data_IF_252978622326
#
_entry.id   IF_252978622326
#
_cell.length_a   1.000
_cell.length_b   1.000
_cell.length_c   1.000
_cell.angle_alpha   90.00
_cell.angle_beta   90.00
_cell.angle_gamma   90.00
#
_symmetry.space_group_name_H-M   'P 1'
#
loop_
_entity.id
_entity.type
_entity.pdbx_description
1 polymer ?
#
# COMPACT_ATOMS: atom_id res chain seq x y z
N UNK A 1 11.44 1.27 101.57
CA UNK A 1 12.46 2.35 101.19
C UNK A 1 11.91 2.79 99.76
N UNK A 2 11.46 3.56 98.76
CA UNK A 2 12.00 4.49 97.91
C UNK A 2 12.27 3.75 96.60
N UNK A 3 11.69 4.14 95.58
CA UNK A 3 10.97 5.47 95.10
C UNK A 3 10.11 5.03 93.60
N UNK A 4 8.92 5.62 93.31
CA UNK A 4 7.80 6.06 92.65
C UNK A 4 8.82 5.92 91.04
N UNK A 5 8.48 5.55 90.00
CA UNK A 5 8.02 6.55 88.64
C UNK A 5 7.94 5.76 86.88
N UNK A 6 6.18 5.96 87.06
CA UNK A 6 5.64 5.92 85.88
C UNK A 6 5.97 5.46 84.17
N UNK A 7 4.98 4.31 83.70
CA UNK A 7 4.94 4.61 82.55
C UNK A 7 5.56 4.83 81.05
N UNK A 8 4.96 4.10 80.52
CA UNK A 8 4.52 3.62 78.67
C UNK A 8 5.48 3.48 77.81
N UNK A 9 5.01 2.63 77.36
CA UNK A 9 5.35 1.85 75.71
C UNK A 9 6.33 1.40 75.37
N UNK A 10 6.85 0.74 73.86
CA UNK A 10 5.93 -0.18 73.08
C UNK A 10 6.87 -0.71 72.80
N UNK A 11 6.33 -2.02 71.87
CA UNK A 11 7.04 -2.75 70.65
C UNK A 11 7.89 -3.52 71.10
N UNK A 12 7.98 -4.94 70.56
CA UNK A 12 8.47 -5.96 69.45
C UNK A 12 9.40 -5.26 68.72
N UNK A 13 11.19 -6.30 69.30
CA UNK A 13 11.62 -6.42 67.95
C UNK A 13 12.64 -8.09 68.07
N UNK A 14 12.38 -8.19 67.09
CA UNK A 14 12.52 -9.73 66.31
C UNK A 14 13.84 -10.11 65.91
N UNK A 15 14.22 -11.10 67.03
CA UNK A 15 15.89 -11.75 66.12
C UNK A 15 15.28 -13.33 65.87
N UNK A 16 15.49 -12.79 64.47
CA UNK A 16 16.23 -13.88 63.06
C UNK A 16 16.30 -15.12 63.41
N UNK A 17 15.07 -16.17 62.98
CA UNK A 17 15.85 -17.73 62.74
C UNK A 17 15.56 -17.51 61.10
N UNK A 18 16.92 -17.71 60.19
CA UNK A 18 16.91 -17.48 58.80
C UNK A 18 16.08 -19.53 58.03
N UNK A 19 15.32 -19.61 57.49
CA UNK A 19 15.06 -20.50 56.94
C UNK A 19 15.15 -20.24 55.19
N UNK A 20 15.48 -21.15 53.87
CA UNK A 20 15.40 -20.29 52.72
C UNK A 20 14.40 -20.17 52.04
N UNK A 21 14.12 -19.41 51.67
CA UNK A 21 12.57 -19.00 50.65
C UNK A 21 12.31 -20.40 49.27
N UNK A 22 11.50 -20.98 49.68
CA UNK A 22 10.75 -21.35 49.02
C UNK A 22 10.13 -20.77 48.38
N UNK A 23 10.07 -20.20 47.11
CA UNK A 23 9.27 -18.99 46.03
C UNK A 23 8.10 -20.34 45.85
N UNK A 24 7.12 -20.14 46.03
CA UNK A 24 5.88 -21.15 45.36
C UNK A 24 5.23 -19.77 44.70
N UNK A 25 5.80 -20.44 43.38
CA UNK A 25 5.02 -20.12 42.15
C UNK A 25 4.10 -19.90 42.34
N UNK A 26 3.10 -19.09 42.59
CA UNK A 26 1.15 -19.17 42.76
C UNK A 26 0.95 -19.87 41.04
N UNK A 27 0.75 -20.72 40.83
CA UNK A 27 0.25 -21.31 39.60
C UNK A 27 -1.54 -20.80 39.78
N UNK A 28 -1.48 -19.90 38.73
CA UNK A 28 -3.05 -19.26 39.04
C UNK A 28 -3.71 -20.87 38.00
N UNK A 29 -4.67 -21.42 38.89
CA UNK A 29 -5.41 -22.45 38.10
C UNK A 29 -5.71 -22.45 36.67
N UNK A 30 -5.43 -23.28 35.88
CA UNK A 30 -5.71 -23.50 34.74
C UNK A 30 -6.76 -22.98 34.28
N UNK A 31 -7.84 -23.53 35.12
CA UNK A 31 -9.34 -22.92 34.54
C UNK A 31 -9.70 -21.76 35.12
N UNK A 32 -8.68 -20.93 35.49
CA UNK A 32 -9.28 -19.10 35.55
C UNK A 32 -8.20 -18.93 34.56
N UNK A 33 -7.52 -19.26 33.71
CA UNK A 33 -6.83 -18.99 32.38
C UNK A 33 -8.14 -19.40 31.10
N UNK A 34 -8.21 -21.11 31.41
CA UNK A 34 -9.57 -21.05 30.77
C UNK A 34 -10.83 -19.65 30.82
N UNK A 35 -11.39 -19.82 32.02
CA UNK A 35 -12.62 -18.74 31.77
C UNK A 35 -12.07 -17.38 31.54
N UNK A 36 -11.15 -16.54 31.30
CA UNK A 36 -10.44 -16.16 31.03
C UNK A 36 -10.60 -15.98 29.76
N UNK A 37 -9.91 -17.07 28.82
CA UNK A 37 -10.01 -17.23 27.25
C UNK A 37 -11.22 -17.15 26.76
N UNK A 38 -12.20 -17.77 27.64
CA UNK A 38 -13.29 -18.45 27.41
C UNK A 38 -14.02 -17.20 27.35
N UNK A 39 -14.55 -15.95 27.67
CA UNK A 39 -14.82 -14.88 27.97
C UNK A 39 -14.24 -13.88 27.34
N UNK A 40 -13.10 -13.71 26.51
CA UNK A 40 -12.52 -13.43 25.65
C UNK A 40 -12.65 -13.92 24.15
N UNK A 41 -13.14 -14.92 23.92
CA UNK A 41 -13.56 -16.00 23.41
C UNK A 41 -15.02 -15.76 22.77
N UNK A 42 -15.78 -15.30 23.69
CA UNK A 42 -17.37 -15.63 23.90
C UNK A 42 -17.97 -14.17 24.12
N UNK A 43 -17.39 -13.00 24.11
CA UNK A 43 -18.03 -11.93 23.40
C UNK A 43 -16.88 -10.60 23.27
N UNK A 44 -16.25 -10.76 24.17
CA UNK A 44 -15.28 -9.28 24.22
C UNK A 44 -14.37 -9.08 22.56
N UNK A 45 -13.56 -10.45 22.35
CA UNK A 45 -12.47 -10.33 20.91
C UNK A 45 -13.87 -10.04 19.83
N UNK A 46 -14.74 -10.79 19.82
CA UNK A 46 -15.88 -10.79 18.30
C UNK A 46 -16.15 -9.65 18.43
N UNK A 47 -16.45 -8.89 19.11
CA UNK A 47 -16.99 -7.44 19.67
C UNK A 47 -15.89 -6.39 19.20
N UNK A 48 -15.07 -6.41 19.80
CA UNK A 48 -14.24 -5.66 18.95
C UNK A 48 -13.55 -5.90 17.26
N UNK A 49 -13.54 -7.18 16.72
CA UNK A 49 -13.64 -7.23 15.56
C UNK A 49 -14.43 -6.86 14.71
N UNK A 50 -15.83 -6.77 15.15
CA UNK A 50 -17.14 -6.36 14.37
C UNK A 50 -16.83 -4.71 14.53
N UNK A 51 -16.86 -3.94 15.58
CA UNK A 51 -16.56 -2.66 15.87
C UNK A 51 -15.04 -2.53 15.21
N UNK A 52 -14.29 -3.36 14.42
CA UNK A 52 -13.32 -2.75 13.93
C UNK A 52 -13.79 -3.12 11.85
N UNK A 53 -14.76 -3.62 12.05
CA UNK A 53 -15.17 -4.51 10.48
C UNK A 53 -15.69 -2.80 10.23
N UNK A 54 -16.52 -2.78 11.40
CA UNK A 54 -17.62 -1.32 10.74
C UNK A 54 -16.84 0.19 10.83
N UNK A 55 -16.30 -0.20 11.22
CA UNK A 55 -14.98 1.11 11.40
C UNK A 55 -14.40 1.02 9.95
N UNK A 56 -13.77 0.04 9.47
CA UNK A 56 -13.03 -0.18 8.62
C UNK A 56 -14.38 -0.31 6.79
N UNK A 57 -15.70 0.08 7.20
CA UNK A 57 -16.43 0.00 6.43
C UNK A 57 -16.84 1.61 6.15
N UNK A 58 -17.02 2.05 7.21
CA UNK A 58 -17.22 3.74 7.19
C UNK A 58 -15.98 4.33 6.93
N UNK A 59 -14.81 3.88 6.81
CA UNK A 59 -13.06 4.39 6.18
C UNK A 59 -13.50 3.87 4.75
N UNK A 60 -14.11 3.37 4.14
CA UNK A 60 -14.21 2.67 3.08
C UNK A 60 -14.89 3.16 2.33
N UNK A 61 -16.18 3.92 2.56
CA UNK A 61 -17.38 4.59 2.52
C UNK A 61 -16.77 6.36 1.88
N UNK A 62 -15.91 6.72 3.57
CA UNK A 62 -15.47 7.63 3.13
C UNK A 62 -14.32 8.29 2.26
N UNK A 63 -13.57 7.08 2.04
CA UNK A 63 -12.41 7.17 0.37
C UNK A 63 -13.04 7.52 -0.90
N UNK A 64 -13.84 6.62 -0.21
CA UNK A 64 -15.22 6.61 -2.17
C UNK A 64 -15.44 8.14 -2.19
N UNK A 65 -16.01 8.80 -0.61
CA UNK A 65 -16.69 10.01 -1.18
C UNK A 65 -15.63 10.91 -1.51
N UNK A 66 -14.56 10.59 -1.18
CA UNK A 66 -13.50 11.66 -1.05
C UNK A 66 -12.77 11.11 -2.87
N UNK A 67 -13.06 10.47 -3.59
CA UNK A 67 -12.23 9.83 -4.42
C UNK A 67 -13.51 10.27 -5.54
N UNK A 68 -14.66 10.30 -5.29
CA UNK A 68 -15.83 10.64 -5.94
C UNK A 68 -15.47 12.54 -5.86
N UNK A 69 -15.35 13.01 -4.75
CA UNK A 69 -15.02 15.03 -5.32
C UNK A 69 -13.64 14.65 -5.80
N UNK A 70 -12.71 14.36 -5.61
CA UNK A 70 -11.42 15.01 -6.21
C UNK A 70 -11.27 14.36 -7.88
N UNK A 71 -12.36 13.36 -8.44
CA UNK A 71 -13.00 12.98 -10.04
C UNK A 71 -13.52 14.34 -10.19
N UNK A 72 -14.35 14.69 -9.49
CA UNK A 72 -15.47 16.30 -10.38
C UNK A 72 -14.01 17.45 -9.83
N UNK A 73 -14.12 17.23 -9.09
CA UNK A 73 -12.79 18.51 -8.98
C UNK A 73 -11.69 18.70 -10.04
N UNK A 74 -11.33 17.20 -10.41
CA UNK A 74 -10.29 17.33 -11.78
C UNK A 74 -11.50 17.11 -12.90
N UNK A 75 -12.28 16.88 -13.12
CA UNK A 75 -13.22 17.35 -14.68
C UNK A 75 -13.48 18.65 -14.26
N UNK A 76 -13.97 19.28 -13.51
CA UNK A 76 -14.10 20.85 -13.02
C UNK A 76 -12.80 21.65 -13.74
N UNK A 77 -11.98 20.72 -13.32
CA UNK A 77 -10.55 21.58 -13.78
C UNK A 77 -10.25 21.44 -15.02
N UNK A 78 -10.11 20.72 -15.91
CA UNK A 78 -9.74 19.87 -17.37
C UNK A 78 -11.59 20.90 -17.65
N UNK A 79 -12.14 20.83 -17.61
CA UNK A 79 -13.69 21.79 -18.01
C UNK A 79 -13.10 22.87 -18.74
N UNK A 80 -12.54 23.64 -17.17
CA UNK A 80 -12.16 25.40 -17.13
C UNK A 80 -11.01 25.25 -18.00
N UNK A 81 -10.07 24.06 -18.21
CA UNK A 81 -8.98 24.53 -18.90
C UNK A 81 -9.31 24.63 -20.66
N UNK A 82 -9.95 23.49 -20.68
CA UNK A 82 -10.86 23.10 -22.21
C UNK A 82 -11.54 24.84 -22.54
N UNK A 83 -12.56 25.42 -22.11
CA UNK A 83 -12.91 26.79 -22.20
C UNK A 83 -12.14 27.73 -22.09
N UNK A 84 -11.20 28.12 -21.40
CA UNK A 84 -9.54 28.93 -21.22
C UNK A 84 -8.89 28.70 -23.04
N UNK A 85 -9.01 27.31 -23.51
CA UNK A 85 -8.37 27.33 -24.53
C UNK A 85 -9.14 27.47 -26.16
N UNK A 86 -9.96 27.58 -25.54
CA UNK A 86 -11.60 27.95 -26.70
C UNK A 86 -11.60 29.54 -27.10
N UNK A 87 -11.50 30.33 -25.77
CA UNK A 87 -11.38 31.40 -25.40
C UNK A 87 -10.00 32.31 -25.99
N UNK A 88 -9.21 31.15 -26.26
CA UNK A 88 -7.53 31.88 -26.57
C UNK A 88 -7.56 32.02 -27.84
N UNK A 89 -8.44 30.66 -28.65
CA UNK A 89 -8.43 30.30 -30.05
C UNK A 89 -9.00 31.36 -30.74
N UNK A 90 -10.50 31.82 -30.14
CA UNK A 90 -11.53 32.91 -30.83
C UNK A 90 -10.69 34.17 -30.06
N UNK A 91 -10.01 34.50 -29.91
CA UNK A 91 -9.29 35.64 -29.56
C UNK A 91 -7.99 35.79 -30.75
N UNK A 92 -7.62 34.30 -30.92
CA UNK A 92 -6.00 34.35 -31.87
C UNK A 92 -6.86 34.66 -33.18
N UNK A 93 -8.13 34.19 -33.41
CA UNK A 93 -8.91 34.01 -35.11
C UNK A 93 -9.41 35.47 -35.01
N UNK A 94 -9.71 36.23 -33.53
CA UNK A 94 -10.22 37.96 -34.29
C UNK A 94 -9.04 38.38 -34.41
N UNK A 95 -7.79 38.01 -33.55
CA UNK A 95 -6.50 39.06 -34.39
C UNK A 95 -6.09 38.78 -35.32
N UNK A 96 -5.89 37.25 -35.96
CA UNK A 96 -5.83 37.62 -37.44
C UNK A 96 -6.83 37.59 -38.44
N UNK A 97 -8.38 37.58 -37.96
CA UNK A 97 -8.72 38.56 -38.80
C UNK A 97 -8.89 39.87 -39.19
N UNK A 98 -8.75 40.58 -37.88
CA UNK A 98 -8.39 41.88 -38.00
C UNK A 98 -7.05 42.48 -38.93
N UNK A 99 -6.44 41.47 -39.11
CA UNK A 99 -5.15 41.61 -39.56
C UNK A 99 -4.67 41.30 -41.36
N UNK A 100 -6.09 40.75 -41.71
CA UNK A 100 -6.20 40.68 -43.12
C UNK A 100 -7.10 41.53 -43.35
N UNK A 101 -6.32 42.78 -44.33
CA UNK A 101 -7.23 43.98 -44.95
C UNK A 101 -6.21 43.47 -46.14
N UNK A 102 -6.76 43.31 -47.39
CA UNK A 102 -5.98 43.28 -48.74
C UNK A 102 -5.88 44.83 -49.42
N UNK A 103 -4.71 45.85 -49.09
CA UNK A 103 -4.71 46.83 -49.81
C UNK A 103 -3.67 46.50 -51.12
N UNK A 104 -3.87 46.01 -52.02
CA UNK A 104 -2.91 46.58 -53.52
C UNK A 104 -3.65 47.58 -54.64
N UNK A 105 -2.71 48.23 -54.23
CA UNK A 105 -2.23 48.76 -56.03
C UNK A 105 -0.75 49.33 -55.85
N UNK A 106 -0.37 48.68 -56.83
CA UNK A 106 0.95 48.89 -57.53
C UNK A 106 2.14 50.39 -57.38
N UNK A 107 2.98 50.13 -57.52
CA UNK A 107 4.53 51.24 -58.25
C UNK A 107 5.68 49.98 -58.09
N UNK A 108 6.14 49.82 -59.71
CA UNK A 108 7.28 49.26 -59.82
C UNK A 108 8.30 49.85 -59.24
N UNK A 109 9.89 48.93 -58.73
CA UNK A 109 11.15 48.99 -59.70
C UNK A 109 11.94 48.44 -58.80
N UNK A 110 12.94 47.64 -59.45
CA UNK A 110 14.24 47.43 -59.69
C UNK A 110 14.85 47.10 -58.28
N UNK A 111 15.60 45.70 -58.11
CA UNK A 111 16.73 45.60 -58.26
C UNK A 111 17.41 44.36 -57.52
N UNK A 112 18.24 43.04 -58.37
CA UNK A 112 18.81 41.93 -58.11
C UNK A 112 18.83 41.33 -57.06
N UNK A 113 19.57 39.99 -57.17
CA UNK A 113 19.51 38.88 -56.06
C UNK A 113 21.21 38.46 -56.21
N UNK A 114 21.03 36.82 -55.37
CA UNK A 114 21.79 36.55 -54.75
C UNK A 114 22.44 36.32 -53.23
N UNK A 115 22.74 35.81 -52.43
CA UNK A 115 22.77 34.23 -52.41
C UNK A 115 23.02 33.71 -50.60
N UNK A 116 22.95 32.52 -50.68
CA UNK A 116 23.42 31.81 -49.20
C UNK A 116 22.72 30.95 -48.14
N UNK A 117 22.61 29.79 -48.41
CA UNK A 117 22.51 28.33 -47.49
C UNK A 117 23.17 28.82 -46.03
N UNK A 118 21.89 28.19 -45.46
CA UNK A 118 21.61 27.06 -44.19
C UNK A 118 21.56 26.42 -44.09
N UNK A 119 21.54 25.23 -43.54
CA UNK A 119 20.88 24.25 -43.06
C UNK A 119 20.55 24.47 -41.34
N UNK A 120 19.58 23.21 -41.13
CA UNK A 120 19.29 22.24 -39.78
C UNK A 120 19.08 23.69 -38.92
N UNK A 121 17.87 23.55 -38.17
CA UNK A 121 17.26 23.70 -37.04
C UNK A 121 16.40 22.84 -36.48
N UNK A 122 16.50 21.57 -36.06
CA UNK A 122 15.59 21.22 -35.32
C UNK A 122 14.43 21.52 -33.72
N UNK A 123 13.46 21.75 -34.66
CA UNK A 123 12.16 22.18 -33.33
C UNK A 123 11.23 20.62 -33.46
N UNK A 124 11.60 19.57 -32.84
CA UNK A 124 10.90 19.64 -31.40
C UNK A 124 9.46 19.89 -31.54
N UNK A 125 8.21 19.40 -32.19
CA UNK A 125 7.01 19.16 -31.79
C UNK A 125 7.19 18.26 -30.33
N UNK A 126 7.21 18.82 -29.27
CA UNK A 126 7.18 17.76 -27.86
C UNK A 126 5.98 19.10 -27.63
N UNK A 127 4.95 18.27 -28.13
CA UNK A 127 3.61 18.35 -27.41
C UNK A 127 4.02 17.60 -26.01
N UNK A 128 3.96 17.89 -25.13
CA UNK A 128 3.86 17.15 -23.35
C UNK A 128 3.19 15.81 -24.03
N UNK A 129 4.35 14.81 -24.30
CA UNK A 129 4.00 13.45 -24.45
C UNK A 129 4.15 13.23 -23.01
N UNK A 130 2.56 13.51 -22.20
CA UNK A 130 2.25 13.06 -20.63
C UNK A 130 3.05 11.17 -20.93
N UNK A 131 4.59 11.31 -20.17
CA UNK A 131 5.04 10.13 -20.46
C UNK A 131 4.04 8.83 -19.93
N UNK A 132 3.20 8.43 -20.61
CA UNK A 132 2.00 7.35 -19.98
C UNK A 132 3.19 6.60 -18.94
N UNK A 133 3.01 6.88 -17.77
CA UNK A 133 3.55 5.99 -16.29
C UNK A 133 2.65 4.66 -16.35
N UNK A 134 2.24 4.20 -17.25
CA UNK A 134 1.39 3.00 -16.82
C UNK A 134 0.13 3.57 -15.92
N UNK A 135 -0.27 4.90 -15.74
CA UNK A 135 -1.45 4.90 -14.27
C UNK A 135 -2.31 3.70 -14.68
N UNK A 136 -2.93 4.89 -16.24
CA UNK A 136 -4.30 4.34 -16.29
C UNK A 136 -4.28 2.45 -16.56
N UNK A 137 -3.26 2.19 -16.94
CA UNK A 137 -2.92 0.67 -17.37
C UNK A 137 -3.14 -0.10 -16.48
N UNK A 138 -2.55 0.35 -15.00
CA UNK A 138 -2.78 -0.01 -13.49
C UNK A 138 -4.06 -0.15 -13.22
N UNK A 139 -4.36 1.17 -13.03
CA UNK A 139 -6.21 1.05 -12.54
C UNK A 139 -7.05 0.37 -13.84
N UNK A 140 -6.79 0.07 -14.17
CA UNK A 140 -7.92 -0.65 -15.81
C UNK A 140 -7.27 -2.12 -15.28
N UNK A 141 -6.14 -2.31 -15.11
CA UNK A 141 -6.36 -4.11 -14.34
C UNK A 141 -6.51 -4.20 -12.75
N UNK A 142 -6.77 -2.97 -11.82
CA UNK A 142 -7.70 -2.96 -10.68
C UNK A 142 -8.52 -3.51 -10.72
N UNK A 143 -9.58 -2.79 -11.90
CA UNK A 143 -10.81 -3.12 -12.41
C UNK A 143 -10.98 -4.10 -12.25
N UNK A 144 -10.52 -5.10 -13.16
CA UNK A 144 -10.53 -6.11 -13.73
C UNK A 144 -10.58 -7.27 -12.25
N UNK A 145 -9.37 -6.72 -11.60
CA UNK A 145 -9.18 -7.73 -10.23
C UNK A 145 -10.37 -7.25 -9.68
N UNK A 146 -11.07 -6.22 -9.14
CA UNK A 146 -12.05 -5.94 -8.67
C UNK A 146 -13.40 -6.67 -8.57
N UNK A 147 -13.59 -6.97 -10.22
CA UNK A 147 -14.74 -7.47 -11.22
C UNK A 147 -14.51 -9.16 -10.69
N UNK A 148 -13.99 -9.36 -10.20
CA UNK A 148 -12.99 -11.27 -9.83
C UNK A 148 -12.65 -12.21 -10.91
N UNK A 149 -11.76 -10.71 -12.42
CA UNK A 149 -11.74 -11.34 -13.56
C UNK A 149 -10.30 -11.46 -13.54
N UNK A 150 -9.68 -12.80 -12.31
CA UNK A 150 -8.21 -12.63 -11.97
C UNK A 150 -6.87 -12.81 -13.11
N UNK A 151 -7.74 -13.87 -14.39
CA UNK A 151 -7.03 -14.38 -15.27
C UNK A 151 -6.56 -13.38 -16.40
N UNK A 152 -7.84 -12.47 -16.41
CA UNK A 152 -7.12 -11.40 -17.32
C UNK A 152 -6.68 -10.23 -16.46
N UNK A 153 -6.48 -9.90 -15.34
CA UNK A 153 -6.08 -9.20 -14.64
C UNK A 153 -4.34 -9.33 -15.00
N UNK A 154 -4.16 -11.02 -14.52
CA UNK A 154 -2.74 -11.54 -14.54
C UNK A 154 -1.88 -10.92 -15.87
N UNK A 155 -3.29 -11.25 -16.74
CA UNK A 155 -2.45 -11.23 -18.30
C UNK A 155 -2.36 -9.92 -18.87
N UNK A 156 -2.89 -9.19 -18.24
CA UNK A 156 -2.36 -7.14 -18.14
C UNK A 156 -1.52 -6.61 -17.59
N UNK A 157 -1.35 -7.36 -16.45
CA UNK A 157 0.29 -7.23 -15.37
C UNK A 157 1.05 -7.93 -16.09
N UNK A 158 1.04 -9.21 -16.52
CA UNK A 158 2.00 -9.56 -16.89
C UNK A 158 2.59 -8.54 -18.53
N UNK A 159 2.15 -7.90 -18.63
CA UNK A 159 2.98 -7.10 -19.76
C UNK A 159 3.08 -5.84 -19.30
N UNK A 160 2.74 -5.35 -18.34
CA UNK A 160 3.18 -4.37 -17.76
C UNK A 160 4.69 -4.09 -17.47
N UNK A 161 5.17 -4.63 -16.85
CA UNK A 161 6.90 -4.15 -16.87
C UNK A 161 7.19 -4.07 -18.12
N UNK A 162 7.09 -4.87 -19.64
CA UNK A 162 7.55 -4.42 -20.95
C UNK A 162 6.88 -3.15 -21.48
N UNK A 163 5.57 -2.87 -21.14
CA UNK A 163 5.05 -1.61 -21.65
C UNK A 163 5.61 -0.58 -20.93
N UNK A 164 5.98 -0.75 -19.56
CA UNK A 164 6.33 0.83 -18.70
C UNK A 164 7.05 0.51 -17.67
N UNK A 165 8.85 0.04 -18.15
CA UNK A 165 9.77 -0.55 -17.92
C UNK A 165 10.05 0.58 -16.72
N UNK A 166 9.88 1.72 -16.55
CA UNK A 166 10.37 2.95 -15.91
C UNK A 166 9.02 3.14 -14.88
N UNK A 167 7.73 2.60 -14.58
CA UNK A 167 6.79 2.71 -14.25
C UNK A 167 7.02 2.89 -12.59
N UNK A 168 6.38 3.77 -11.73
CA UNK A 168 6.04 3.31 -10.07
C UNK A 168 5.49 2.65 -9.88
N UNK A 169 4.80 2.03 -10.59
CA UNK A 169 3.65 1.36 -9.99
C UNK A 169 4.26 -0.37 -10.32
N UNK A 170 5.36 -0.77 -10.97
CA UNK A 170 6.01 -1.83 -11.26
C UNK A 170 5.76 -2.74 -9.83
N UNK A 171 6.52 -2.24 -8.53
CA UNK A 171 6.22 -3.18 -7.75
C UNK A 171 4.51 -3.56 -7.20
N UNK A 172 3.64 -2.56 -7.12
CA UNK A 172 2.24 -2.96 -7.16
C UNK A 172 1.93 -3.92 -8.50
N UNK A 173 2.31 -3.52 -9.57
CA UNK A 173 1.67 -4.60 -10.55
C UNK A 173 2.32 -6.21 -10.24
N UNK A 174 3.07 -6.31 -9.87
CA UNK A 174 4.06 -7.43 -9.56
C UNK A 174 3.05 -8.47 -8.16
N UNK A 175 2.77 -7.07 -7.17
CA UNK A 175 1.87 -7.47 -5.88
C UNK A 175 0.84 -7.94 -6.41
N UNK A 176 0.05 -7.14 -7.20
CA UNK A 176 -1.36 -7.93 -7.63
C UNK A 176 -1.42 -9.02 -8.44
N UNK A 177 -0.29 -9.10 -9.70
CA UNK A 177 -0.09 -10.30 -10.10
C UNK A 177 0.08 -11.35 -9.46
N UNK A 178 0.89 -11.45 -8.22
CA UNK A 178 0.72 -12.27 -6.97
C UNK A 178 -0.37 -12.48 -6.43
N UNK A 179 -1.08 -11.46 -6.02
CA UNK A 179 -2.25 -11.63 -5.51
C UNK A 179 -3.64 -12.40 -6.16
N UNK A 180 -3.68 -12.22 -7.95
CA UNK A 180 -4.49 -12.72 -8.64
C UNK A 180 -4.04 -14.40 -8.52
N UNK A 181 -3.00 -14.79 -8.93
CA UNK A 181 -2.44 -16.07 -8.89
C UNK A 181 -2.61 -16.72 -7.31
N UNK A 182 -2.59 -16.29 -6.43
CA UNK A 182 -2.47 -17.17 -5.14
C UNK A 182 -4.59 -17.21 -4.93
N UNK A 183 -5.09 -15.82 -5.66
CA UNK A 183 -6.80 -16.46 -5.55
C UNK A 183 -6.88 -17.51 -6.60
N UNK A 184 -6.53 -18.06 -8.00
CA UNK A 184 -6.58 -19.06 -8.29
C UNK A 184 -6.01 -20.71 -8.24
N UNK A 185 -4.75 -19.94 -6.79
CA UNK A 185 -4.43 -21.51 -6.85
C UNK A 185 -3.01 -21.66 -7.45
N UNK A 186 -2.54 -20.43 -8.16
CA UNK A 186 -1.53 -20.72 -8.57
C UNK A 186 -0.48 -20.08 -7.87
N UNK A 187 0.28 -21.05 -6.88
CA UNK A 187 1.06 -20.82 -6.15
C UNK A 187 2.68 -20.90 -6.35
N UNK A 188 2.56 -21.16 -7.12
CA UNK A 188 3.87 -20.98 -7.85
C UNK A 188 4.45 -19.46 -8.35
N UNK A 189 3.40 -19.28 -9.32
CA UNK A 189 3.53 -18.02 -10.35
C UNK A 189 3.05 -16.85 -8.73
N UNK A 190 2.29 -16.90 -8.26
CA UNK A 190 2.16 -16.03 -7.31
C UNK A 190 3.68 -15.90 -5.93
N UNK A 191 4.43 -17.29 -5.88
CA UNK A 191 5.33 -16.90 -5.27
C UNK A 191 6.77 -16.05 -6.33
N UNK A 192 6.63 -16.50 -7.28
CA UNK A 192 7.70 -15.73 -8.09
C UNK A 192 7.15 -14.41 -8.70
N UNK A 193 5.98 -13.76 -8.17
CA UNK A 193 5.84 -12.31 -8.73
C UNK A 193 5.64 -11.50 -7.23
N UNK A 194 6.02 -12.06 -5.72
CA UNK A 194 6.05 -11.95 -4.56
C UNK A 194 7.56 -11.53 -4.76
N UNK A 195 7.98 -12.88 -4.90
CA UNK A 195 9.77 -12.46 -5.05
C UNK A 195 10.15 -11.39 -5.60
N UNK A 196 9.86 -11.29 -6.71
CA UNK A 196 10.08 -9.96 -7.88
C UNK A 196 10.34 -8.62 -6.92
N UNK A 197 8.81 -8.44 -6.30
CA UNK A 197 8.91 -7.40 -5.78
C UNK A 197 9.84 -7.08 -4.38
N UNK A 198 10.31 -8.23 -3.54
CA UNK A 198 10.84 -8.47 -2.46
C UNK A 198 12.48 -7.99 -3.20
N UNK A 199 13.19 -8.76 -3.98
CA UNK A 199 14.26 -8.44 -5.09
C UNK A 199 14.77 -7.38 -5.83
N UNK A 200 13.67 -6.75 -6.56
CA UNK A 200 14.07 -6.16 -7.49
C UNK A 200 13.47 -4.62 -6.99
N UNK A 201 12.97 -4.60 -6.14
CA UNK A 201 12.24 -3.61 -5.58
C UNK A 201 12.15 -3.17 -3.85
N UNK A 202 13.27 -3.42 -3.09
CA UNK A 202 13.79 -3.56 -1.70
C UNK A 202 13.01 -2.05 -1.04
N UNK A 203 12.92 -0.83 -1.67
CA UNK A 203 12.47 0.70 -1.26
C UNK A 203 10.93 0.28 -1.14
N UNK A 204 10.22 -0.35 -2.01
CA UNK A 204 8.56 -0.34 -2.09
C UNK A 204 8.28 -0.79 -0.87
N UNK A 205 6.70 0.30 -0.56
CA UNK A 205 6.40 -0.16 0.17
C UNK A 205 5.07 -1.71 0.18
N UNK A 206 5.29 -2.22 -0.80
CA UNK A 206 4.79 -4.17 -0.91
C UNK A 206 5.53 -4.74 -0.27
N UNK A 207 7.19 -4.39 -0.16
CA UNK A 207 7.85 -5.11 0.35
C UNK A 207 7.41 -6.12 1.42
N UNK A 208 7.00 -5.71 2.54
CA UNK A 208 6.38 -6.04 3.98
C UNK A 208 5.24 -7.10 3.60
N UNK A 209 4.38 -6.52 2.84
CA UNK A 209 3.10 -7.59 2.23
C UNK A 209 3.28 -8.60 1.48
N UNK A 210 4.77 -8.33 0.16
CA UNK A 210 4.63 -9.36 -0.35
C UNK A 210 5.96 -10.57 0.11
N UNK A 211 6.03 -10.43 1.54
CA UNK A 211 6.82 -11.28 2.21
C UNK A 211 5.66 -12.05 2.73
N UNK A 212 5.03 -11.57 3.43
CA UNK A 212 3.69 -12.02 3.99
C UNK A 212 3.19 -12.85 2.79
N UNK A 213 2.93 -12.28 1.85
CA UNK A 213 1.96 -13.50 1.01
C UNK A 213 2.75 -14.82 -0.02
N UNK A 214 3.99 -14.30 0.31
CA UNK A 214 4.97 -15.33 -0.10
C UNK A 214 5.19 -16.43 0.74
N UNK A 215 5.49 -15.76 2.17
CA UNK A 215 5.15 -17.31 3.29
C UNK A 215 3.64 -18.03 3.31
N UNK A 216 2.34 -17.23 2.49
CA UNK A 216 1.19 -17.89 2.31
C UNK A 216 1.27 -18.75 1.27
N UNK A 217 1.66 -18.08 0.25
CA UNK A 217 1.84 -19.25 -0.69
C UNK A 217 2.60 -20.93 -0.59
N UNK A 218 3.73 -20.11 0.15
CA UNK A 218 5.18 -21.22 0.32
C UNK A 218 4.21 -22.67 1.21
N UNK A 219 3.18 -21.53 2.20
CA UNK A 219 2.28 -22.92 2.93
C UNK A 219 1.59 -23.45 1.97
N UNK A 220 0.85 -22.93 1.42
CA UNK A 220 -0.28 -23.45 0.77
C UNK A 220 -0.11 -24.46 -0.88
N UNK A 221 1.54 -24.31 -0.87
CA UNK A 221 2.11 -25.43 -2.15
C UNK A 221 2.80 -26.69 -0.67
N UNK A 222 2.28 -26.53 0.85
CA UNK A 222 3.05 -27.82 1.28
C UNK A 222 4.32 -27.49 1.67
N UNK A 223 5.06 -26.35 1.59
CA UNK A 223 6.67 -25.98 2.06
C UNK A 223 6.20 -25.32 3.18
N UNK A 224 6.00 -25.99 4.33
CA UNK A 224 5.89 -25.48 5.82
C UNK A 224 7.06 -24.83 6.34
N UNK A 225 8.12 -25.56 6.07
CA UNK A 225 9.22 -24.48 6.64
C UNK A 225 9.63 -23.50 6.23
N UNK A 226 9.72 -23.39 4.91
CA UNK A 226 9.98 -22.46 3.82
C UNK A 226 8.74 -21.55 4.33
N UNK A 227 7.59 -21.66 4.49
CA UNK A 227 6.64 -20.77 4.91
C UNK A 227 6.85 -20.36 6.54
N UNK A 228 6.96 -21.01 7.27
CA UNK A 228 7.74 -21.34 8.95
C UNK A 228 8.94 -19.63 8.70
N UNK A 229 10.13 -19.71 8.13
CA UNK A 229 11.33 -18.62 7.86
C UNK A 229 10.51 -17.81 7.52
N UNK A 230 9.89 -17.52 6.39
CA UNK A 230 9.98 -16.11 5.48
C UNK A 230 8.78 -15.62 6.65
N UNK A 231 7.39 -16.05 7.40
CA UNK A 231 6.89 -15.33 8.17
C UNK A 231 7.60 -14.84 9.47
N UNK A 232 8.26 -15.62 9.75
CA UNK A 232 9.31 -15.27 11.39
C UNK A 232 10.34 -13.90 10.65
N UNK A 233 10.80 -13.93 9.69
CA UNK A 233 11.59 -12.58 8.69
C UNK A 233 11.01 -11.60 8.39
N UNK A 234 9.05 -11.92 8.34
CA UNK A 234 8.48 -10.68 7.95
C UNK A 234 8.09 -10.30 9.79
N UNK A 235 8.12 -10.49 10.36
CA UNK A 235 8.26 -10.48 12.43
C UNK A 235 9.60 -9.84 12.51
N UNK A 236 10.22 -10.23 12.24
CA UNK A 236 11.68 -9.76 12.72
C UNK A 236 12.06 -8.08 11.96
N UNK A 237 12.09 -8.66 10.69
CA UNK A 237 12.15 -6.89 9.47
C UNK A 237 11.31 -6.05 9.78
N UNK A 238 9.30 -5.96 9.47
CA UNK A 238 8.90 -5.60 9.80
C UNK A 238 7.64 -5.28 11.03
N UNK A 239 8.60 -5.56 12.43
CA UNK A 239 7.94 -5.76 13.52
C UNK A 239 6.44 -4.51 13.73
N UNK A 240 6.68 -3.56 13.44
CA UNK A 240 5.65 -2.95 13.29
C UNK A 240 4.44 -2.51 12.60
N UNK A 241 4.57 -3.58 11.59
CA UNK A 241 3.64 -3.56 10.48
C UNK A 241 2.32 -4.07 10.46
N UNK A 242 1.57 -4.27 9.66
CA UNK A 242 0.09 -5.28 9.24
C UNK A 242 0.61 -6.51 9.12
N UNK A 243 1.79 -6.60 8.41
CA UNK A 243 2.18 -7.92 7.95
C UNK A 243 2.75 -8.69 9.03
N UNK A 244 3.84 -7.98 9.86
CA UNK A 244 3.97 -8.68 10.97
C UNK A 244 3.14 -9.29 11.79
N UNK A 245 1.95 -8.87 12.37
CA UNK A 245 1.36 -9.07 13.13
C UNK A 245 0.26 -10.57 12.40
N UNK A 246 -0.40 -9.88 10.96
CA UNK A 246 -0.84 -11.26 10.07
C UNK A 246 0.03 -12.61 10.01
N UNK A 247 1.64 -12.19 9.73
CA UNK A 247 2.21 -13.73 10.21
C UNK A 247 2.36 -14.03 11.14
N UNK A 248 2.17 -13.57 12.51
CA UNK A 248 2.34 -13.67 13.71
C UNK A 248 0.76 -14.72 13.47
N UNK A 249 -0.12 -14.33 13.29
CA UNK A 249 -1.28 -15.35 13.38
C UNK A 249 -1.47 -16.38 12.70
N UNK A 250 -0.94 -16.54 11.42
CA UNK A 250 -0.71 -17.18 10.15
C UNK A 250 0.03 -18.56 10.83
N UNK A 251 1.79 -18.27 11.70
CA UNK A 251 2.79 -18.79 12.30
C UNK A 251 1.71 -19.88 13.35
N UNK A 252 0.74 -19.06 14.03
CA UNK A 252 0.03 -19.50 15.24
C UNK A 252 -0.35 -20.70 14.79
N UNK A 253 -1.32 -20.44 14.08
CA UNK A 253 -1.99 -21.61 12.96
C UNK A 253 -1.49 -22.89 12.55
N UNK A 254 -0.45 -22.49 11.81
CA UNK A 254 0.63 -23.56 11.63
C UNK A 254 0.90 -24.68 12.65
N UNK A 255 1.41 -23.82 13.93
CA UNK A 255 1.84 -24.56 14.81
C UNK A 255 0.21 -25.72 15.48
N UNK A 256 -0.08 -25.06 15.73
CA UNK A 256 -1.88 -25.39 15.97
C UNK A 256 -2.15 -26.85 14.98
N UNK A 257 -1.99 -26.92 13.74
CA UNK A 257 -2.26 -27.66 12.62
C UNK A 257 -1.21 -29.11 12.35
N UNK A 258 0.12 -28.67 13.41
CA UNK A 258 0.83 -29.64 12.83
C UNK A 258 1.30 -30.33 14.44
N UNK A 259 0.46 -30.17 15.13
CA UNK A 259 0.20 -31.05 16.48
C UNK A 259 -0.33 -31.93 16.31
#
# INVERSE_FOLDING_TARGET
MQLKSNKKLLCALILSVTLPNISWAESEPLQQRVERLERIIQGQGLMNLISRVDQLQNEVKRLNGENESLRHELEQSQKRQREMYIDLDERLQQVTSNSVQPNSTAGNDASNPVDESASDSAKLSTAPVAVENGEAAYQAALQTLRSGQYQQAIDALAVFPDTYPGSVYLPNAYYWQGEANYVLRHFEAAITAFQTVIDTYPASTKVADSMLKLGFSQYELGNVDAAKLTLNNVMQQYSNTSAAKLSKVRLDRIKEETR
#
